data_IF_218159444254
#
_entry.id   IF_218159444254
#
_cell.length_a   1.000
_cell.length_b   1.000
_cell.length_c   1.000
_cell.angle_alpha   90.00
_cell.angle_beta   90.00
_cell.angle_gamma   90.00
#
_symmetry.space_group_name_H-M   'P 1'
#
loop_
_entity.id
_entity.type
_entity.pdbx_description
1 polymer ?
#
# COMPACT_ATOMS: atom_id res chain seq x y z
N UNK A 1 -20.17 -18.44 10.52
CA UNK A 1 -20.71 -18.60 9.31
C UNK A 1 -19.99 -20.01 9.50
N UNK A 2 -20.46 -21.39 8.99
CA UNK A 2 -20.22 -22.50 9.04
C UNK A 2 -19.20 -22.49 7.32
N UNK A 3 -17.84 -22.93 7.42
CA UNK A 3 -17.72 -23.45 6.26
C UNK A 3 -16.75 -24.80 6.18
N UNK A 4 -16.38 -24.89 5.14
CA UNK A 4 -15.68 -26.51 4.77
C UNK A 4 -14.60 -26.66 5.53
N UNK A 5 -14.85 -27.91 6.46
CA UNK A 5 -12.99 -28.34 7.43
C UNK A 5 -11.92 -28.21 6.35
N UNK A 6 -12.41 -28.28 4.77
CA UNK A 6 -11.06 -27.89 4.07
C UNK A 6 -11.74 -27.05 2.65
N UNK A 7 -11.03 -25.95 2.80
CA UNK A 7 -11.45 -25.25 1.51
C UNK A 7 -10.55 -25.24 1.10
N UNK A 8 -10.57 -25.25 -0.74
CA UNK A 8 -9.94 -26.10 -2.14
C UNK A 8 -10.42 -24.45 -3.27
N UNK A 9 -11.68 -23.74 -2.64
CA UNK A 9 -11.68 -22.60 -3.93
C UNK A 9 -12.08 -21.19 -2.85
N UNK A 10 -11.91 -20.02 -3.37
CA UNK A 10 -12.39 -18.90 -3.16
C UNK A 10 -12.36 -17.78 -3.75
N UNK A 11 -13.73 -17.07 -3.40
CA UNK A 11 -13.61 -15.74 -4.60
C UNK A 11 -13.33 -15.23 -3.07
N UNK A 12 -12.82 -13.76 -3.90
CA UNK A 12 -12.44 -12.69 -3.03
C UNK A 12 -13.31 -11.05 -3.73
N UNK A 13 -13.71 -10.26 -2.55
CA UNK A 13 -14.15 -8.84 -3.06
C UNK A 13 -13.78 -7.98 -2.12
N UNK A 14 -13.85 -6.39 -2.72
CA UNK A 14 -13.27 -6.23 -2.68
C UNK A 14 -11.69 -6.06 -2.52
N UNK A 15 -10.64 -6.11 -1.15
CA UNK A 15 -9.36 -6.41 -1.16
C UNK A 15 -8.86 -7.83 -0.51
N UNK A 16 -9.50 -7.97 -0.22
CA UNK A 16 -9.78 -9.57 0.02
C UNK A 16 -8.21 -10.58 -0.87
N UNK A 17 -8.08 -10.27 -2.01
CA UNK A 17 -7.20 -11.10 -2.65
C UNK A 17 -5.77 -10.80 -2.27
N UNK A 18 -5.22 -9.25 -2.24
CA UNK A 18 -4.16 -9.03 -1.18
C UNK A 18 -4.00 -10.05 -0.25
N UNK A 19 -4.97 -10.22 0.47
CA UNK A 19 -4.68 -10.73 1.89
C UNK A 19 -4.74 -11.90 1.99
N UNK A 20 -5.35 -12.49 0.69
CA UNK A 20 -5.69 -13.99 0.08
C UNK A 20 -3.49 -14.41 -0.48
N UNK A 21 -2.99 -13.30 -1.27
CA UNK A 21 -1.89 -13.53 -1.86
C UNK A 21 -1.12 -13.61 -0.34
N UNK A 22 -1.21 -13.10 0.55
CA UNK A 22 -0.16 -12.77 2.02
C UNK A 22 -0.56 -14.24 2.62
N UNK A 23 -1.70 -14.72 2.54
CA UNK A 23 -2.17 -16.09 3.21
C UNK A 23 -1.62 -17.38 2.71
N UNK A 24 -0.93 -17.20 1.25
CA UNK A 24 -0.77 -18.15 0.17
C UNK A 24 -2.14 -18.79 0.00
N UNK A 25 -3.23 -18.67 -0.43
CA UNK A 25 -4.44 -18.42 -1.07
C UNK A 25 -4.53 -18.07 -2.32
N UNK A 26 -3.34 -17.49 -3.26
CA UNK A 26 -3.63 -16.84 -4.46
C UNK A 26 -3.90 -18.19 -5.59
N UNK A 27 -3.90 -19.37 -5.48
CA UNK A 27 -3.86 -20.34 -6.35
C UNK A 27 -4.85 -21.12 -6.09
N UNK A 28 -5.88 -20.77 -5.17
CA UNK A 28 -7.36 -21.22 -4.18
C UNK A 28 -8.09 -19.99 -5.50
N UNK A 29 -7.75 -19.72 -5.73
CA UNK A 29 -8.55 -18.22 -6.38
C UNK A 29 -9.34 -18.80 -7.58
N UNK A 30 -11.09 -18.85 -7.34
CA UNK A 30 -11.32 -19.23 -8.76
C UNK A 30 -12.24 -18.25 -10.00
N UNK A 31 -12.23 -16.90 -9.14
CA UNK A 31 -12.68 -15.75 -10.20
C UNK A 31 -11.38 -14.40 -9.31
N UNK A 32 -11.84 -13.30 -10.00
CA UNK A 32 -11.00 -11.97 -9.76
C UNK A 32 -11.93 -10.63 -9.79
N UNK A 33 -11.45 -9.64 -9.17
CA UNK A 33 -12.20 -8.40 -9.19
C UNK A 33 -11.51 -8.03 -11.03
N UNK A 34 -11.87 -6.53 -11.53
CA UNK A 34 -11.41 -6.49 -12.49
C UNK A 34 -10.55 -5.14 -12.36
N UNK A 35 -10.02 -5.38 -11.00
CA UNK A 35 -9.06 -4.65 -10.51
C UNK A 35 -7.57 -5.55 -10.07
N UNK A 36 -7.81 -6.73 -9.72
CA UNK A 36 -6.94 -7.63 -9.52
C UNK A 36 -6.01 -8.10 -10.95
N UNK A 37 -6.93 -7.68 -12.02
CA UNK A 37 -6.65 -8.73 -13.43
C UNK A 37 -6.62 -7.70 -14.30
N UNK A 38 -5.01 -7.27 -13.33
CA UNK A 38 -3.78 -6.50 -14.05
C UNK A 38 -2.65 -6.99 -13.98
N UNK A 39 -1.83 -6.14 -14.69
CA UNK A 39 -0.16 -6.47 -14.69
C UNK A 39 0.48 -5.73 -14.17
N UNK A 40 -0.09 -4.48 -13.46
CA UNK A 40 0.56 -3.29 -13.80
C UNK A 40 1.25 -3.69 -12.20
N UNK A 41 3.08 -3.19 -12.83
CA UNK A 41 4.19 -3.17 -11.48
C UNK A 41 4.44 -2.62 -10.32
N UNK A 42 3.10 -1.63 -9.78
CA UNK A 42 2.66 -0.97 -8.90
C UNK A 42 1.84 -2.13 -8.00
N UNK A 43 1.22 -2.96 -8.26
CA UNK A 43 0.16 -3.67 -7.47
C UNK A 43 0.89 -5.07 -7.53
N UNK A 44 1.78 -5.53 -6.87
CA UNK A 44 2.86 -6.35 -6.93
C UNK A 44 2.10 -8.01 -6.68
N UNK A 45 0.82 -7.97 -5.61
CA UNK A 45 0.26 -9.29 -5.69
C UNK A 45 -0.58 -9.48 -7.17
N UNK A 46 -0.83 -8.66 -7.68
CA UNK A 46 -1.65 -9.01 -9.05
C UNK A 46 -0.74 -8.85 -10.06
N UNK A 47 0.46 -8.47 -9.94
CA UNK A 47 1.53 -8.66 -11.16
C UNK A 47 2.08 -10.03 -10.97
N UNK A 48 2.71 -10.46 -9.64
CA UNK A 48 2.96 -11.99 -9.61
C UNK A 48 1.94 -13.08 -9.99
N UNK A 49 0.68 -12.54 -9.34
CA UNK A 49 -0.11 -13.68 -9.86
C UNK A 49 -1.12 -13.61 -11.23
N UNK A 50 -0.69 -12.62 -12.19
CA UNK A 50 -1.33 -12.16 -13.06
C UNK A 50 -1.42 -13.49 -14.36
N UNK A 51 -0.36 -14.68 -14.36
CA UNK A 51 -0.32 -15.82 -15.41
C UNK A 51 -1.32 -16.50 -14.71
N UNK A 52 -2.13 -16.80 -13.33
CA UNK A 52 -2.75 -18.19 -12.64
C UNK A 52 -4.10 -17.13 -12.54
N UNK A 53 -3.87 -15.54 -12.89
CA UNK A 53 -5.50 -14.76 -12.97
C UNK A 53 -6.04 -14.36 -14.00
N UNK A 54 -5.37 -14.43 -15.14
CA UNK A 54 -5.76 -13.31 -16.32
C UNK A 54 -6.81 -14.47 -17.05
N UNK A 55 -6.96 -15.16 -16.82
CA UNK A 55 -8.17 -16.00 -17.36
C UNK A 55 -9.00 -16.37 -16.78
N UNK A 56 -8.98 -15.64 -15.42
CA UNK A 56 -10.40 -16.27 -14.68
C UNK A 56 -11.77 -15.24 -14.66
N UNK A 57 -12.30 -15.56 -14.31
CA UNK A 57 -14.35 -15.18 -14.77
C UNK A 57 -13.86 -13.89 -13.68
N UNK A 58 -14.28 -12.81 -14.08
CA UNK A 58 -14.62 -11.09 -13.50
C UNK A 58 -15.63 -11.44 -12.17
N UNK A 59 -15.59 -11.25 -11.26
CA UNK A 59 -16.44 -11.43 -10.65
C UNK A 59 -16.85 -10.04 -9.35
N UNK A 60 -16.37 -9.35 -10.07
CA UNK A 60 -16.71 -7.53 -9.40
C UNK A 60 -16.06 -6.68 -10.38
N UNK A 61 -16.74 -5.45 -10.87
CA UNK A 61 -16.27 -4.19 -11.48
C UNK A 61 -15.19 -3.36 -10.91
N UNK A 62 -15.03 -3.66 -9.61
CA UNK A 62 -14.00 -3.09 -8.29
C UNK A 62 -14.51 -2.00 -7.81
N UNK A 63 -16.00 -1.48 -7.98
CA UNK A 63 -16.80 -0.01 -7.84
C UNK A 63 -17.24 -0.86 -6.10
N UNK A 64 -17.09 0.13 -5.28
CA UNK A 64 -17.93 -0.45 -3.94
C UNK A 64 -19.02 -1.34 -3.76
N UNK A 65 -18.78 -2.13 -3.51
CA UNK A 65 -19.98 -3.47 -3.54
C UNK A 65 -20.57 -4.14 -4.62
N UNK A 66 -20.19 -3.27 -5.89
CA UNK A 66 -20.72 -4.05 -7.40
C UNK A 66 -19.65 -5.36 -7.68
N UNK A 67 -21.20 -6.58 -7.86
CA UNK A 67 -20.73 -7.60 -7.69
C UNK A 67 -21.42 -8.36 -9.25
N UNK A 68 -20.74 -9.34 -9.92
CA UNK A 68 -21.34 -10.17 -10.44
C UNK A 68 -21.95 -11.04 -9.80
N UNK A 69 -23.19 -11.56 -9.70
CA UNK A 69 -23.45 -12.54 -8.99
C UNK A 69 -23.88 -14.15 -9.41
N UNK A 70 -24.51 -13.55 -10.88
CA UNK A 70 -24.59 -14.61 -11.46
C UNK A 70 -23.04 -15.58 -12.01
N UNK A 71 -21.97 -14.96 -12.28
CA UNK A 71 -20.38 -15.56 -12.18
C UNK A 71 -19.82 -16.36 -10.61
N UNK A 72 -20.43 -15.58 -9.56
CA UNK A 72 -19.98 -16.01 -8.38
C UNK A 72 -20.44 -17.26 -8.01
N UNK A 73 -21.98 -17.37 -8.14
CA UNK A 73 -23.00 -18.90 -8.22
C UNK A 73 -22.70 -19.36 -8.91
N UNK A 74 -22.50 -19.20 -10.47
CA UNK A 74 -21.60 -19.82 -11.07
C UNK A 74 -20.09 -21.11 -10.21
N UNK A 75 -19.67 -20.24 -10.45
CA UNK A 75 -18.53 -21.09 -9.46
C UNK A 75 -18.15 -21.62 -8.45
N UNK A 76 -19.26 -21.66 -7.66
CA UNK A 76 -20.00 -22.14 -6.47
C UNK A 76 -18.37 -22.33 -5.72
N UNK A 77 -17.87 -21.34 -4.98
CA UNK A 77 -16.82 -21.30 -4.41
C UNK A 77 -17.23 -22.32 -2.71
N UNK A 78 -16.00 -22.62 -2.00
CA UNK A 78 -16.32 -22.88 -1.16
C UNK A 78 -16.31 -21.70 0.00
N UNK A 79 -15.61 -20.69 -0.14
CA UNK A 79 -15.96 -19.64 0.30
C UNK A 79 -15.95 -18.43 -0.12
N UNK A 80 -15.91 -17.29 0.35
CA UNK A 80 -16.08 -15.97 -0.14
C UNK A 80 -15.48 -15.44 1.08
N UNK A 81 -14.38 -14.56 0.74
CA UNK A 81 -13.81 -13.87 1.53
C UNK A 81 -14.25 -12.37 1.11
N UNK A 82 -14.34 -11.23 1.94
CA UNK A 82 -14.86 -9.92 1.85
C UNK A 82 -14.55 -8.85 2.59
N UNK A 83 -13.73 -7.71 2.37
CA UNK A 83 -13.49 -6.58 3.19
C UNK A 83 -14.48 -5.62 2.67
N UNK A 84 -15.46 -5.46 2.42
CA UNK A 84 -16.47 -4.69 2.53
C UNK A 84 -17.30 -4.05 3.69
N UNK A 85 -17.80 -3.42 4.38
CA UNK A 85 -18.51 -3.11 5.32
C UNK A 85 -19.38 -3.74 5.48
N UNK A 86 -20.47 -3.87 6.58
CA UNK A 86 -21.46 -4.29 7.12
C UNK A 86 -22.69 -4.07 5.83
N UNK A 87 -22.64 -3.40 6.46
CA UNK A 87 -24.26 -2.91 4.91
C UNK A 87 -23.98 -3.62 3.65
N UNK A 88 -22.93 -3.11 2.76
CA UNK A 88 -22.15 -3.71 1.84
C UNK A 88 -22.65 -5.03 1.77
N UNK A 89 -21.95 -5.70 2.38
CA UNK A 89 -21.99 -7.15 2.98
C UNK A 89 -23.07 -7.77 3.05
N UNK A 90 -24.10 -7.55 3.34
CA UNK A 90 -25.87 -7.58 3.45
C UNK A 90 -26.43 -7.79 2.67
N UNK A 91 -26.17 -6.71 1.43
CA UNK A 91 -26.76 -6.55 0.32
C UNK A 91 -26.11 -7.63 -0.40
N UNK A 92 -24.62 -8.29 -0.35
CA UNK A 92 -23.91 -9.03 -1.16
C UNK A 92 -24.79 -10.63 -0.92
N UNK A 93 -24.52 -10.72 0.61
CA UNK A 93 -25.33 -11.79 0.48
C UNK A 93 -27.28 -12.10 0.27
N UNK A 94 -27.87 -11.07 0.26
CA UNK A 94 -28.93 -11.20 -0.23
C UNK A 94 -28.86 -11.59 -1.74
N UNK A 95 -27.98 -10.88 -2.75
CA UNK A 95 -28.01 -11.35 -4.16
C UNK A 95 -27.28 -12.96 -4.30
N UNK A 96 -26.46 -13.47 -3.44
CA UNK A 96 -26.03 -14.41 -3.66
C UNK A 96 -26.43 -15.64 -3.19
N UNK A 97 -27.84 -15.23 -2.20
CA UNK A 97 -28.46 -16.12 -1.21
C UNK A 97 -27.75 -17.08 -0.90
N UNK A 98 -26.98 -16.30 -0.09
CA UNK A 98 -25.43 -17.17 0.87
C UNK A 98 -24.75 -16.13 1.90
N UNK A 99 -24.36 -16.42 2.72
CA UNK A 99 -23.18 -16.14 3.61
C UNK A 99 -21.79 -15.74 2.86
N UNK A 100 -21.01 -14.68 3.31
CA UNK A 100 -19.75 -14.65 3.10
C UNK A 100 -18.98 -14.41 4.03
N UNK A 101 -17.75 -14.66 3.93
CA UNK A 101 -16.97 -14.27 5.58
C UNK A 101 -16.06 -13.01 5.23
N UNK A 102 -16.66 -11.79 6.24
CA UNK A 102 -16.38 -10.71 5.81
C UNK A 102 -15.43 -10.03 7.05
N UNK A 103 -14.72 -9.26 6.78
CA UNK A 103 -13.53 -8.46 7.57
C UNK A 103 -13.11 -7.30 6.61
N UNK A 104 -13.78 -6.15 7.70
CA UNK A 104 -13.35 -4.56 6.94
C UNK A 104 -11.62 -5.06 6.80
N UNK A 105 -11.30 -4.24 5.78
CA UNK A 105 -9.63 -4.47 5.72
C UNK A 105 -9.47 -3.77 6.70
N UNK A 106 -9.44 -2.56 7.53
CA UNK A 106 -8.84 -2.21 8.29
C UNK A 106 -7.88 -0.76 8.05
N UNK A 107 -7.19 -0.43 9.12
CA UNK A 107 -6.14 0.69 9.15
C UNK A 107 -4.93 -0.17 8.73
N UNK A 108 -3.64 0.48 8.08
CA UNK A 108 -2.19 0.17 7.58
C UNK A 108 -1.91 0.07 9.07
N UNK A 109 -1.00 -1.01 8.97
CA UNK A 109 -0.43 -1.47 10.14
C UNK A 109 -0.82 -1.19 11.87
N UNK A 110 -2.71 -1.39 11.65
CA UNK A 110 -3.67 -1.26 13.80
C UNK A 110 -3.61 -2.62 13.55
N UNK A 111 -4.70 -2.81 14.84
CA UNK A 111 -4.91 -4.12 14.95
C UNK A 111 -6.34 -4.69 14.04
N UNK A 112 -6.86 -3.82 13.51
CA UNK A 112 -8.28 -3.91 13.10
C UNK A 112 -7.96 -5.26 11.36
N UNK A 113 -6.33 -4.41 10.96
CA UNK A 113 -5.83 -5.02 9.63
C UNK A 113 -5.61 -6.14 10.28
N UNK A 114 -4.98 -6.32 11.56
CA UNK A 114 -4.54 -7.97 11.45
C UNK A 114 -5.79 -8.81 11.99
N UNK A 115 -6.69 -8.53 12.48
CA UNK A 115 -7.77 -8.89 12.73
C UNK A 115 -8.86 -9.44 11.52
N UNK A 116 -8.44 -8.71 10.41
CA UNK A 116 -8.60 -9.10 9.12
C UNK A 116 -8.31 -10.22 8.41
N UNK A 117 -6.80 -10.20 8.67
CA UNK A 117 -5.63 -11.34 8.23
C UNK A 117 -6.26 -12.88 9.05
N UNK A 118 -6.43 -12.73 10.56
CA UNK A 118 -6.90 -13.68 11.20
C UNK A 118 -8.36 -14.42 10.91
N UNK A 119 -9.28 -13.53 10.89
CA UNK A 119 -10.64 -13.99 9.95
C UNK A 119 -10.69 -14.54 8.70
N UNK A 120 -9.71 -14.31 8.11
CA UNK A 120 -9.28 -15.12 7.07
C UNK A 120 -8.41 -16.19 6.56
N UNK A 121 -7.80 -16.08 8.11
CA UNK A 121 -7.00 -17.17 8.07
C UNK A 121 -7.53 -18.05 8.54
N UNK A 122 -8.21 -18.25 9.60
CA UNK A 122 -9.57 -19.39 10.41
C UNK A 122 -10.71 -19.47 9.43
N UNK A 123 -10.98 -18.62 8.72
CA UNK A 123 -12.18 -19.75 7.67
C UNK A 123 -11.24 -20.43 6.38
N UNK A 124 -9.87 -20.23 6.41
CA UNK A 124 -9.60 -20.77 5.24
C UNK A 124 -8.61 -21.84 5.52
N UNK A 125 -8.31 -21.86 7.10
CA UNK A 125 -7.47 -23.24 8.07
C UNK A 125 -6.16 -22.53 7.48
N UNK A 126 -5.49 -21.56 7.30
CA UNK A 126 -4.10 -21.20 7.30
C UNK A 126 -4.16 -20.08 8.39
N UNK A 127 -4.68 -20.18 9.71
CA UNK A 127 -4.46 -19.63 10.94
C UNK A 127 -2.69 -19.15 11.40
N UNK A 128 -1.84 -20.78 11.66
CA UNK A 128 -0.20 -20.31 11.28
C UNK A 128 -0.01 -19.26 10.87
N UNK A 129 -0.23 -19.44 9.20
CA UNK A 129 0.55 -18.31 8.23
C UNK A 129 -0.11 -17.10 8.57
N UNK A 130 -1.51 -16.83 9.32
CA UNK A 130 -2.06 -15.43 9.52
C UNK A 130 -0.81 -14.98 10.71
N UNK A 131 -0.76 -15.84 11.36
CA UNK A 131 -0.13 -15.32 12.27
C UNK A 131 0.88 -15.08 12.43
N UNK A 132 1.77 -15.68 11.38
CA UNK A 132 3.40 -15.72 10.87
C UNK A 132 3.00 -14.06 10.08
N UNK A 133 2.20 -14.07 9.17
CA UNK A 133 2.44 -12.51 8.42
C UNK A 133 2.47 -11.50 9.60
N UNK A 134 1.14 -11.52 10.45
CA UNK A 134 1.07 -10.69 11.71
C UNK A 134 2.14 -10.40 12.75
N UNK A 135 2.81 -11.32 13.13
CA UNK A 135 4.43 -11.36 13.58
C UNK A 135 5.81 -10.63 12.93
N UNK A 136 5.33 -11.20 11.44
CA UNK A 136 6.55 -10.36 10.43
C UNK A 136 6.13 -9.00 10.62
N UNK A 137 5.26 -8.59 10.51
CA UNK A 137 4.87 -6.84 10.39
C UNK A 137 4.86 -6.12 11.67
N UNK A 138 4.62 -6.81 12.97
CA UNK A 138 4.85 -6.18 13.87
C UNK A 138 6.57 -6.43 14.51
N UNK A 139 7.46 -7.24 14.03
CA UNK A 139 8.69 -7.17 14.17
C UNK A 139 9.27 -6.09 13.11
N UNK A 140 9.03 -5.63 11.93
CA UNK A 140 9.50 -4.76 10.95
C UNK A 140 8.96 -3.53 12.05
N UNK A 141 7.46 -3.11 12.33
CA UNK A 141 7.17 -2.16 12.86
C UNK A 141 8.16 -1.66 14.09
N UNK A 142 8.47 -2.99 14.81
CA UNK A 142 9.08 -2.61 16.17
C UNK A 142 10.08 -2.16 15.55
N UNK A 143 11.40 -2.47 14.98
CA UNK A 143 12.45 -2.18 14.25
C UNK A 143 12.31 -1.10 13.88
N UNK A 144 11.59 -0.74 13.11
CA UNK A 144 11.56 0.81 12.80
C UNK A 144 11.66 1.70 14.03
N UNK A 145 10.94 1.28 14.52
CA UNK A 145 10.70 2.30 15.68
C UNK A 145 11.72 2.25 16.99
N UNK A 146 12.20 0.99 17.21
CA UNK A 146 13.45 1.04 18.09
C UNK A 146 14.93 1.92 17.90
N UNK A 147 14.92 2.29 16.22
CA UNK A 147 15.76 2.83 15.73
C UNK A 147 15.71 4.06 15.93
N UNK A 148 14.27 4.65 15.83
CA UNK A 148 14.20 6.09 15.45
C UNK A 148 13.50 6.98 17.10
N UNK A 149 13.03 6.50 17.96
CA UNK A 149 12.00 6.80 19.51
C UNK A 149 12.80 7.42 19.70
N UNK A 150 14.24 7.55 19.66
CA UNK A 150 15.04 7.96 20.84
C UNK A 150 15.65 9.27 20.53
N UNK A 151 15.53 9.59 19.31
CA UNK A 151 15.90 10.98 18.31
C UNK A 151 14.37 12.32 18.68
N UNK A 152 15.35 12.77 19.40
CA UNK A 152 14.87 14.70 19.80
C UNK A 152 14.08 14.69 18.73
N UNK A 153 12.89 15.55 19.22
CA UNK A 153 12.25 15.82 17.99
C UNK A 153 12.73 17.41 16.92
N UNK A 154 14.02 18.07 17.70
CA UNK A 154 14.48 19.11 17.18
C UNK A 154 15.38 18.80 15.96
N UNK A 155 16.02 17.46 16.22
CA UNK A 155 17.34 16.79 15.21
C UNK A 155 16.13 15.99 14.27
N UNK A 156 15.09 15.36 13.55
CA UNK A 156 14.19 15.08 13.12
C UNK A 156 13.90 16.26 12.06
N UNK A 157 14.72 15.94 10.81
CA UNK A 157 14.08 16.91 9.48
C UNK A 157 12.54 16.72 8.99
N UNK A 158 12.17 18.03 8.67
CA UNK A 158 11.00 18.18 8.07
C UNK A 158 10.45 17.47 6.76
N UNK A 159 9.65 16.26 7.04
CA UNK A 159 9.02 15.29 5.18
C UNK A 159 7.79 15.75 4.74
N UNK A 160 6.94 15.62 3.35
CA UNK A 160 6.20 16.02 3.20
C UNK A 160 6.25 14.62 1.96
N UNK A 161 5.04 14.35 1.93
CA UNK A 161 5.07 13.12 0.95
C UNK A 161 3.68 13.27 -0.07
N UNK A 162 4.27 13.49 -1.31
CA UNK A 162 3.49 14.42 -2.11
C UNK A 162 3.50 13.66 -3.35
N UNK A 163 1.98 14.39 -4.79
CA UNK A 163 2.32 13.76 -5.84
C UNK A 163 1.64 12.65 -5.59
N UNK A 164 0.61 12.71 -4.84
CA UNK A 164 -0.19 11.10 -3.91
C UNK A 164 -1.40 10.72 -5.01
N UNK A 165 -1.22 9.84 -5.22
CA UNK A 165 -2.33 9.26 -6.02
C UNK A 165 -3.73 8.68 -5.24
N UNK A 166 -4.29 9.55 -5.15
CA UNK A 166 -6.27 9.54 -4.58
C UNK A 166 -7.31 10.04 -6.12
N UNK A 167 -8.04 8.99 -6.27
CA UNK A 167 -9.00 9.76 -6.99
C UNK A 167 -8.52 9.53 -8.41
N UNK A 168 -7.41 9.43 -8.93
CA UNK A 168 -6.64 9.90 -10.16
C UNK A 168 -4.67 10.59 -9.54
N UNK A 169 -4.00 10.35 -10.60
CA UNK A 169 -2.88 11.50 -9.73
C UNK A 169 -3.05 12.88 -10.15
N UNK A 170 -2.37 13.12 -8.93
CA UNK A 170 -1.36 14.49 -8.35
C UNK A 170 -0.04 14.89 -8.73
N UNK A 171 -0.47 16.62 -8.88
CA UNK A 171 1.18 16.96 -8.53
C UNK A 171 1.75 17.37 -7.56
N UNK A 172 2.57 18.20 -6.92
CA UNK A 172 3.37 18.62 -6.11
C UNK A 172 2.21 18.98 -5.11
N UNK A 173 1.20 19.46 -5.26
CA UNK A 173 -0.04 19.83 -4.35
C UNK A 173 -0.78 18.69 -3.67
N UNK A 174 -0.73 17.68 -4.31
CA UNK A 174 -1.53 16.66 -4.16
C UNK A 174 -0.79 15.48 -2.91
N UNK A 175 -0.99 15.51 -1.62
CA UNK A 175 -0.64 14.76 -0.30
C UNK A 175 -1.09 14.10 0.04
N UNK A 176 -0.15 12.99 0.57
CA UNK A 176 -0.81 11.90 1.48
C UNK A 176 -0.03 12.48 2.97
N UNK A 177 -1.65 12.72 3.55
CA UNK A 177 -1.54 13.62 5.01
C UNK A 177 -1.57 12.72 6.01
N UNK A 178 -1.21 12.73 7.19
CA UNK A 178 -0.39 11.81 8.47
C UNK A 178 -0.45 10.87 7.97
N UNK A 179 0.95 10.57 7.08
CA UNK A 179 1.29 9.23 6.56
C UNK A 179 1.57 8.39 7.04
N UNK A 180 0.80 7.08 7.18
CA UNK A 180 1.04 6.14 8.23
C UNK A 180 2.63 5.69 7.92
N UNK A 181 3.46 5.71 7.31
CA UNK A 181 4.91 4.99 6.65
C UNK A 181 5.78 6.28 7.58
N UNK A 182 5.63 7.75 7.54
CA UNK A 182 6.14 8.81 8.35
C UNK A 182 5.90 8.32 9.82
N UNK A 183 5.03 8.06 10.44
CA UNK A 183 4.82 7.35 11.60
C UNK A 183 5.20 6.27 11.88
N UNK A 184 5.78 5.30 11.37
CA UNK A 184 6.68 4.39 11.77
C UNK A 184 7.72 4.62 11.55
N UNK A 185 8.78 5.39 11.12
CA UNK A 185 9.90 5.58 11.58
C UNK A 185 10.06 7.23 12.31
N UNK A 186 8.74 7.58 12.89
CA UNK A 186 8.63 8.84 13.85
C UNK A 186 9.16 9.95 13.71
N UNK A 187 9.10 10.42 11.86
CA UNK A 187 9.58 11.19 10.99
C UNK A 187 8.42 12.33 11.57
N UNK A 188 8.78 13.92 10.90
CA UNK A 188 8.03 15.26 11.67
C UNK A 188 7.22 15.34 10.28
N UNK A 189 6.16 14.33 9.57
CA UNK A 189 5.18 15.35 8.87
C UNK A 189 4.71 16.03 9.03
N UNK A 190 4.84 17.18 7.84
CA UNK A 190 4.57 18.58 7.85
C UNK A 190 2.77 18.67 7.99
N UNK A 191 2.04 17.64 7.62
CA UNK A 191 0.65 17.91 7.39
C UNK A 191 -0.06 17.33 9.27
N UNK A 192 1.10 16.69 9.97
CA UNK A 192 0.51 16.94 11.41
C UNK A 192 -0.41 17.87 12.04
N UNK A 193 -1.69 18.01 12.58
CA UNK A 193 -2.10 19.41 12.87
C UNK A 193 -2.41 20.34 11.83
N UNK A 194 -2.52 20.41 10.78
CA UNK A 194 -3.02 21.06 9.41
C UNK A 194 -4.20 20.43 9.25
N UNK A 195 -3.77 18.97 8.86
CA UNK A 195 -5.37 17.97 8.35
C UNK A 195 -5.36 16.73 9.08
N UNK A 196 -6.55 16.83 9.92
CA UNK A 196 -7.05 15.97 10.75
C UNK A 196 -7.52 14.64 10.38
N UNK A 197 -6.86 13.96 8.67
CA UNK A 197 -7.20 13.24 7.63
C UNK A 197 -6.01 12.27 7.69
N UNK A 198 -6.35 10.89 7.79
CA UNK A 198 -4.73 10.29 6.96
C UNK A 198 -5.54 9.44 5.37
N UNK A 199 -5.48 10.12 4.94
CA UNK A 199 -5.53 10.24 3.81
C UNK A 199 -5.07 11.32 2.53
N UNK A 200 -4.84 10.98 0.88
CA UNK A 200 -4.21 11.79 0.02
C UNK A 200 -5.46 13.10 -0.07
N UNK A 201 -5.08 14.67 0.02
CA UNK A 201 -5.71 15.61 -0.36
C UNK A 201 -4.89 16.27 -1.10
N UNK A 202 -5.60 17.50 -1.92
CA UNK A 202 -4.98 18.56 -2.18
C UNK A 202 -5.18 19.71 -1.25
N UNK A 203 -3.91 20.42 -1.57
CA UNK A 203 -3.45 21.36 -0.86
C UNK A 203 -3.39 22.74 -1.74
N UNK A 204 -3.41 23.54 -1.66
CA UNK A 204 -2.64 25.21 -2.35
C UNK A 204 -1.33 24.87 -2.00
N UNK A 205 -0.76 25.18 -3.97
CA UNK A 205 1.11 25.38 -3.52
C UNK A 205 1.84 26.30 -2.90
N UNK A 206 0.73 27.24 -2.24
CA UNK A 206 1.13 28.46 -1.41
C UNK A 206 1.60 27.59 0.19
N UNK A 207 0.38 26.61 0.06
CA UNK A 207 0.63 25.60 1.48
C UNK A 207 1.79 25.02 1.92
N UNK A 208 2.58 24.57 0.57
CA UNK A 208 3.29 23.16 0.27
C UNK A 208 4.63 24.61 0.78
N UNK A 209 4.74 25.61 0.13
CA UNK A 209 6.05 26.85 0.57
C UNK A 209 5.68 27.29 2.12
N UNK A 210 4.67 27.27 2.22
CA UNK A 210 5.18 27.50 4.05
C UNK A 210 5.28 26.70 4.71
N UNK A 211 4.97 25.17 4.47
CA UNK A 211 5.47 24.40 5.32
C UNK A 211 6.84 24.11 4.93
N UNK A 212 7.55 24.28 3.60
CA UNK A 212 8.75 24.51 3.32
C UNK A 212 9.58 23.18 3.64
N UNK A 213 9.33 21.91 3.69
CA UNK A 213 9.94 20.78 4.13
C UNK A 213 11.57 20.54 3.83
N UNK A 214 11.94 19.70 4.50
CA UNK A 214 13.61 19.48 4.64
C UNK A 214 13.53 18.62 3.31
N UNK A 215 12.71 17.40 3.27
CA UNK A 215 12.84 16.37 2.58
C UNK A 215 11.50 16.27 1.95
N UNK A 216 11.82 15.88 0.46
CA UNK A 216 9.90 15.57 0.04
C UNK A 216 10.40 14.26 -0.87
N UNK A 217 9.40 13.57 -0.67
CA UNK A 217 9.23 11.82 -1.47
C UNK A 217 7.82 12.00 -2.06
N UNK A 218 8.13 11.84 -3.48
CA UNK A 218 7.04 11.99 -4.54
C UNK A 218 6.42 10.54 -4.75
N UNK A 219 5.45 10.24 -5.34
CA UNK A 219 4.67 8.68 -5.67
C UNK A 219 5.36 8.80 -7.32
N UNK A 220 5.59 7.56 -7.43
CA UNK A 220 6.83 7.73 -8.44
C UNK A 220 6.05 7.53 -9.89
N UNK A 221 4.82 7.13 -9.99
CA UNK A 221 3.53 7.11 -10.62
C UNK A 221 3.42 8.49 -11.37
N UNK A 222 3.19 9.32 -10.33
CA UNK A 222 2.96 10.57 -10.65
C UNK A 222 4.14 11.75 -11.29
N UNK A 223 5.13 11.40 -10.97
CA UNK A 223 6.74 12.22 -10.87
C UNK A 223 6.35 12.39 -12.32
N UNK A 224 5.82 12.00 -13.90
CA UNK A 224 5.53 13.37 -15.08
C UNK A 224 4.56 14.53 -14.57
N UNK A 225 4.16 14.51 -13.53
CA UNK A 225 3.19 15.32 -13.59
C UNK A 225 3.72 16.60 -12.85
N UNK A 226 4.67 16.62 -11.40
CA UNK A 226 5.75 17.21 -10.73
C UNK A 226 6.50 17.56 -11.97
N UNK A 227 7.25 16.94 -12.98
CA UNK A 227 7.81 17.44 -14.01
C UNK A 227 7.34 18.32 -15.16
N UNK A 228 6.24 18.31 -15.35
CA UNK A 228 5.26 19.12 -16.29
C UNK A 228 5.24 20.25 -15.28
N UNK A 229 4.95 20.22 -14.05
CA UNK A 229 4.02 21.65 -13.25
C UNK A 229 5.98 22.14 -12.96
N UNK A 230 6.83 21.52 -12.63
CA UNK A 230 8.07 22.28 -12.70
C UNK A 230 8.72 23.27 -14.02
N UNK A 231 8.41 22.48 -15.32
CA UNK A 231 8.72 22.92 -16.58
C UNK A 231 7.81 24.43 -16.38
N UNK A 232 6.54 24.35 -16.48
CA UNK A 232 5.75 25.55 -16.07
C UNK A 232 6.03 27.01 -15.02
N UNK A 233 6.67 26.00 -13.92
CA UNK A 233 6.98 27.59 -13.07
C UNK A 233 8.19 26.43 -12.26
N UNK A 234 9.30 26.98 -12.65
CA UNK A 234 11.07 26.24 -11.86
C UNK A 234 11.07 27.42 -10.74
N UNK A 235 10.64 28.19 -10.68
CA UNK A 235 10.70 29.17 -9.82
C UNK A 235 9.95 28.69 -7.93
N UNK A 236 8.86 27.96 -8.54
CA UNK A 236 8.00 27.73 -7.21
C UNK A 236 8.75 26.03 -6.88
N UNK A 237 8.95 25.14 -7.33
CA UNK A 237 10.15 24.06 -7.19
C UNK A 237 11.48 24.75 -6.44
N UNK A 238 12.33 25.64 -7.28
CA UNK A 238 13.54 26.36 -6.56
C UNK A 238 13.46 26.87 -5.47
N UNK A 239 12.84 27.39 -5.14
CA UNK A 239 12.01 27.70 -3.53
C UNK A 239 12.37 27.35 -2.33
N UNK A 240 12.09 25.44 -2.42
CA UNK A 240 11.43 24.94 -1.63
C UNK A 240 13.34 24.30 -1.26
N UNK A 241 13.08 23.93 0.10
CA UNK A 241 14.38 23.82 0.61
C UNK A 241 14.52 22.40 0.25
N UNK A 242 13.67 21.30 0.02
CA UNK A 242 13.92 20.13 -0.03
C UNK A 242 14.70 20.08 -1.87
N UNK A 243 14.02 21.09 -2.66
CA UNK A 243 14.66 20.90 -4.21
C UNK A 243 16.39 21.76 -3.96
N UNK A 244 16.69 22.40 -3.32
CA UNK A 244 17.39 23.08 -3.26
C UNK A 244 18.68 22.61 -2.37
N UNK A 245 18.51 21.71 -1.54
CA UNK A 245 19.00 20.61 -0.73
C UNK A 245 19.59 19.12 -1.82
N UNK A 246 18.72 18.66 -2.90
CA UNK A 246 18.85 17.53 -3.25
C UNK A 246 18.16 16.75 -2.86
N UNK A 247 17.16 16.87 -2.03
CA UNK A 247 16.26 16.17 -1.00
C UNK A 247 14.89 15.84 -1.56
N UNK A 248 15.06 15.78 -2.96
CA UNK A 248 13.67 15.35 -3.69
C UNK A 248 14.04 13.95 -3.59
N UNK A 249 13.01 12.97 -3.38
CA UNK A 249 13.24 11.52 -3.70
C UNK A 249 11.90 11.08 -4.07
N UNK A 250 11.93 9.66 -4.78
CA UNK A 250 10.67 9.28 -5.00
C UNK A 250 10.34 8.03 -4.59
N UNK A 251 9.36 6.81 -3.85
CA UNK A 251 8.94 5.77 -3.75
C UNK A 251 8.17 5.38 -4.81
N UNK A 252 7.60 4.06 -4.74
CA UNK A 252 6.48 3.09 -5.36
C UNK A 252 5.05 3.49 -4.42
N UNK A 253 4.05 4.15 -5.21
CA UNK A 253 2.83 3.84 -4.92
C UNK A 253 2.68 2.71 -4.22
N UNK A 254 2.25 3.10 -3.03
CA UNK A 254 1.16 1.73 -1.96
C UNK A 254 -0.06 1.53 -2.40
N UNK A 255 -0.59 2.29 -3.77
CA UNK A 255 -1.67 2.35 -3.92
C UNK A 255 -2.76 3.06 -2.98
N UNK A 256 -3.45 4.44 -3.07
CA UNK A 256 -4.18 4.90 -2.79
C UNK A 256 -4.81 4.36 -1.41
N UNK A 257 -5.89 3.14 -2.31
CA UNK A 257 -7.03 3.10 -1.64
C UNK A 257 -7.09 2.03 -0.53
N UNK A 258 -5.99 1.42 -0.51
CA UNK A 258 -5.84 -0.23 -0.24
C UNK A 258 -4.18 -0.42 -0.13
N UNK A 259 -4.00 -0.97 1.20
CA UNK A 259 -3.07 -0.89 1.51
C UNK A 259 -1.95 -2.41 1.18
N UNK A 260 -1.28 -2.72 -0.03
CA UNK A 260 -0.37 -3.42 0.24
C UNK A 260 0.70 -3.17 1.10
N UNK A 261 0.22 -4.07 1.90
CA UNK A 261 1.49 -3.73 3.27
C UNK A 261 3.23 -3.83 3.26
N UNK A 262 3.60 -4.62 2.21
CA UNK A 262 5.18 -4.85 1.62
C UNK A 262 5.70 -3.30 0.80
N UNK A 263 4.83 -3.12 0.16
CA UNK A 263 5.14 -1.90 -0.59
C UNK A 263 5.34 -0.94 0.82
N UNK A 264 4.34 -0.27 1.41
CA UNK A 264 4.40 0.47 2.87
C UNK A 264 5.75 0.39 3.80
N UNK A 265 5.52 -0.65 4.10
CA UNK A 265 7.22 -1.53 4.77
C UNK A 265 8.53 -1.28 4.79
N UNK A 266 8.51 -1.37 2.60
CA UNK A 266 9.76 -1.09 2.16
C UNK A 266 9.62 0.46 2.12
N UNK A 267 8.83 1.28 1.92
CA UNK A 267 8.94 2.38 1.94
C UNK A 267 9.36 3.09 3.64
N UNK A 268 9.27 2.20 4.47
CA UNK A 268 9.61 3.03 5.85
C UNK A 268 11.15 2.63 5.55
N UNK A 269 11.60 1.56 5.88
CA UNK A 269 12.64 1.55 5.87
C UNK A 269 13.58 2.20 4.50
N UNK A 270 12.70 2.54 3.69
CA UNK A 270 13.53 3.37 2.51
C UNK A 270 14.04 4.73 3.34
N UNK A 271 12.75 5.33 3.53
CA UNK A 271 12.41 6.67 3.90
C UNK A 271 13.24 7.18 5.51
N UNK A 272 13.61 5.85 6.00
CA UNK A 272 13.99 5.29 7.35
C UNK A 272 15.86 5.74 6.90
N UNK A 273 15.97 5.19 6.10
CA UNK A 273 17.62 5.34 5.99
C UNK A 273 17.75 6.65 5.67
N UNK A 274 16.92 7.25 4.99
CA UNK A 274 16.93 8.66 3.87
C UNK A 274 17.12 9.92 5.19
N UNK A 275 16.58 9.78 5.99
CA UNK A 275 16.42 10.93 6.82
C UNK A 275 17.04 10.31 8.18
N UNK A 276 17.62 9.30 8.51
CA UNK A 276 18.17 9.20 9.49
C UNK A 276 19.50 7.72 9.38
N UNK A 277 20.43 8.29 8.61
CA UNK A 277 21.28 7.57 8.04
C UNK A 277 22.33 6.72 9.10
N UNK A 278 22.76 7.22 10.38
CA UNK A 278 23.21 7.17 11.50
C UNK A 278 22.24 5.91 12.09
N UNK A 279 20.86 5.88 11.98
CA UNK A 279 20.54 4.84 12.68
C UNK A 279 19.95 3.74 11.72
N UNK A 280 19.78 3.67 10.54
CA UNK A 280 19.76 2.63 9.69
C UNK A 280 21.16 2.36 8.75
N UNK A 281 22.51 2.74 9.61
CA UNK A 281 23.66 2.13 9.08
C UNK A 281 23.95 1.05 8.99
N UNK A 282 23.59 0.19 9.41
CA UNK A 282 23.70 -1.12 9.56
C UNK A 282 22.54 -1.83 8.36
N UNK A 283 21.73 -1.42 7.93
CA UNK A 283 20.76 -1.94 6.86
C UNK A 283 20.72 -1.51 6.03
N UNK A 284 21.21 -2.69 5.11
CA UNK A 284 21.31 -3.09 3.39
C UNK A 284 19.51 -2.75 2.81
N UNK A 285 19.53 -1.68 1.92
CA UNK A 285 18.24 -1.42 1.84
C UNK A 285 17.93 -2.37 0.87
N UNK A 286 18.28 -2.65 -0.45
CA UNK A 286 17.99 -3.72 -1.18
C UNK A 286 18.14 -5.36 -0.51
N UNK A 287 18.81 -5.56 0.20
CA UNK A 287 18.57 -6.72 1.23
C UNK A 287 16.77 -6.86 1.31
N UNK A 288 16.78 -5.86 2.51
CA UNK A 288 15.49 -5.74 3.52
C UNK A 288 14.01 -5.61 2.51
N UNK A 289 14.17 -4.96 1.70
CA UNK A 289 13.43 -4.82 0.65
C UNK A 289 13.23 -5.92 0.05
N UNK A 290 14.08 -6.75 -0.68
CA UNK A 290 13.21 -8.53 -0.84
C UNK A 290 13.48 -9.11 -0.07
N UNK A 291 14.12 -9.07 1.06
CA UNK A 291 13.50 -9.91 2.48
C UNK A 291 11.85 -9.86 2.45
N UNK A 292 11.59 -8.53 2.64
CA UNK A 292 10.34 -8.14 2.43
C UNK A 292 9.17 -8.18 1.66
N UNK A 293 9.67 -8.17 -0.03
CA UNK A 293 8.41 -8.78 -0.89
C UNK A 293 8.63 -10.38 -1.19
N UNK A 294 9.68 -10.71 -0.72
CA UNK A 294 9.71 -12.15 -0.81
C UNK A 294 8.85 -12.99 0.18
N UNK A 295 8.45 -12.22 1.53
CA UNK A 295 7.90 -12.67 2.61
C UNK A 295 6.03 -12.72 2.04
N UNK A 296 5.94 -11.62 2.08
CA UNK A 296 4.43 -11.43 1.20
C UNK A 296 4.01 -11.91 -0.06
N UNK A 297 5.09 -11.84 -1.25
CA UNK A 297 4.75 -12.41 -2.15
C UNK A 297 5.43 -13.64 -2.71
N UNK A 298 5.87 -14.36 -2.39
CA UNK A 298 6.83 -15.91 -2.11
C UNK A 298 7.46 -15.85 -3.55
N UNK A 299 8.10 -14.73 -4.17
CA UNK A 299 8.75 -14.53 -5.46
C UNK A 299 10.15 -13.11 -5.15
N UNK A 300 11.38 -13.54 -5.79
CA UNK A 300 12.16 -12.48 -5.64
C UNK A 300 12.22 -11.70 -6.87
N UNK A 301 12.82 -10.48 -6.51
CA UNK A 301 13.38 -9.61 -7.93
C UNK A 301 12.43 -8.64 -7.97
N UNK A 302 11.43 -8.10 -7.25
CA UNK A 302 10.46 -7.38 -7.54
C UNK A 302 10.64 -5.89 -7.57
N UNK A 303 12.17 -5.57 -6.70
CA UNK A 303 12.75 -4.34 -6.35
C UNK A 303 13.21 -4.22 -8.00
N UNK A 304 13.62 -5.19 -8.28
CA UNK A 304 14.32 -4.61 -9.41
C UNK A 304 13.21 -4.46 -11.06
N UNK A 305 11.97 -5.59 -10.42
CA UNK A 305 10.73 -5.01 -11.57
C UNK A 305 10.92 -3.64 -11.23
N UNK A 306 9.97 -3.05 -10.00
CA UNK A 306 9.96 -1.55 -9.92
C UNK A 306 11.05 -0.41 -10.14
N UNK A 307 11.93 -0.82 -10.34
CA UNK A 307 13.57 -0.38 -10.67
C UNK A 307 13.25 0.03 -12.38
N UNK A 308 13.48 -0.76 -12.77
CA UNK A 308 13.34 -1.54 -14.67
C UNK A 308 11.80 -0.53 -14.72
N UNK A 309 10.93 -0.02 -14.20
CA UNK A 309 9.12 0.27 -14.51
C UNK A 309 9.86 2.13 -14.38
N UNK A 310 11.21 2.31 -13.57
CA UNK A 310 11.03 3.62 -13.17
C UNK A 310 10.04 3.98 -12.15
N UNK A 311 9.58 2.94 -11.55
CA UNK A 311 8.48 3.15 -10.44
C UNK A 311 9.32 2.94 -8.96
N UNK A 312 10.52 2.62 -8.97
CA UNK A 312 11.02 2.23 -7.60
C UNK A 312 11.67 3.48 -6.69
N UNK A 313 12.92 3.24 -6.01
CA UNK A 313 13.33 4.24 -4.92
C UNK A 313 14.35 4.58 -5.78
N UNK A 314 14.18 5.96 -5.26
CA UNK A 314 15.78 6.97 -5.62
C UNK A 314 15.39 8.30 -5.22
N UNK A 315 16.51 9.28 -5.86
CA UNK A 315 16.62 10.65 -5.75
C UNK A 315 16.54 10.97 -6.71
N UNK A 316 15.30 12.34 -7.20
CA UNK A 316 14.99 12.81 -8.25
C UNK A 316 15.26 14.16 -8.64
N UNK A 317 16.05 14.80 -9.76
CA UNK A 317 15.96 15.83 -10.09
C UNK A 317 15.61 16.52 -10.91
N UNK A 318 14.24 16.66 -10.80
CA UNK A 318 13.83 18.10 -11.82
C UNK A 318 14.45 18.84 -13.35
N UNK A 319 13.59 18.20 -14.18
CA UNK A 319 14.36 19.38 -15.39
C UNK A 319 15.51 18.81 -16.38
N UNK A 320 15.70 17.09 -15.60
CA UNK A 320 17.18 16.23 -16.73
C UNK A 320 16.61 15.74 -17.63
#
# INVERSE_FOLDING_TARGET
IEVPAKVETIVTLGNASRMATYLGLADKMITVTSGDNNDSVVMAYGYYNHDIWADLPVCSSGGYGEINPEVIIEANPDVILCTFEEDIVANIEEQLGRKVVAAPQGTLFAEDYEHALRVFGEACGVSDRAETVIAFIQECLADLDSRTSSIADDNKPTALCAAATFRGGHGIAGVYANNAVFATVNAKDVTVGYIDVQKGVEVDKEQVLEWNPDLIVLDASNLGLVENEYAEDPAFFESLNAVKNGKLYQWPNSTSNYTNVEIPLVNAYYIGSVMFPEAFADVDFETKAEEIFRFFLGHDGYLSVLNNAGMGYGSVVLGK
#
